data_IF_616678404561
#
_entry.id   IF_616678404561
#
_cell.length_a   1.000
_cell.length_b   1.000
_cell.length_c   1.000
_cell.angle_alpha   90.00
_cell.angle_beta   90.00
_cell.angle_gamma   90.00
#
_symmetry.space_group_name_H-M   'P 1'
#
loop_
_entity.id
_entity.type
_entity.pdbx_description
1 polymer ?
#
# COMPACT_ATOMS: atom_id res chain seq x y z
N UNK A 1 87.82 -11.94 -129.49
CA UNK A 1 88.05 -13.13 -129.23
C UNK A 1 88.49 -13.59 -128.26
N UNK A 2 89.26 -14.50 -128.00
CA UNK A 2 89.56 -15.19 -126.46
C UNK A 2 89.47 -13.85 -125.19
N UNK A 3 90.83 -13.27 -125.52
CA UNK A 3 91.05 -11.98 -124.20
C UNK A 3 89.26 -11.16 -123.84
N UNK A 4 88.53 -10.93 -124.92
CA UNK A 4 87.38 -9.92 -124.65
C UNK A 4 86.72 -11.03 -124.06
N UNK A 5 86.32 -11.93 -124.37
CA UNK A 5 85.70 -13.11 -123.71
C UNK A 5 85.96 -13.41 -122.34
N UNK A 6 87.33 -14.10 -121.95
CA UNK A 6 87.97 -13.90 -120.74
C UNK A 6 88.36 -12.19 -119.84
N UNK A 7 87.88 -11.04 -120.51
CA UNK A 7 87.53 -9.74 -119.50
C UNK A 7 86.54 -9.71 -119.18
N UNK A 8 85.41 -9.91 -120.06
CA UNK A 8 84.54 -9.91 -119.92
C UNK A 8 83.33 -11.02 -119.09
N UNK A 9 84.00 -11.81 -119.00
CA UNK A 9 83.99 -13.44 -118.22
C UNK A 9 84.54 -12.65 -116.15
N UNK A 10 85.81 -12.36 -116.00
CA UNK A 10 86.53 -11.26 -115.36
C UNK A 10 85.25 -10.45 -114.33
N UNK A 11 84.96 -9.39 -115.61
CA UNK A 11 83.90 -8.30 -115.24
C UNK A 11 82.85 -8.84 -114.62
N UNK A 12 82.08 -9.59 -115.30
CA UNK A 12 80.82 -10.79 -114.65
C UNK A 12 81.19 -10.83 -113.10
N UNK A 13 82.41 -11.83 -113.45
CA UNK A 13 82.83 -12.20 -111.52
C UNK A 13 83.34 -11.21 -111.01
N UNK A 14 83.97 -10.35 -111.11
CA UNK A 14 83.72 -9.19 -110.26
C UNK A 14 82.41 -8.71 -109.84
N UNK A 15 81.69 -8.20 -110.91
CA UNK A 15 80.35 -7.55 -110.54
C UNK A 15 79.36 -8.49 -109.68
N UNK A 16 79.37 -9.98 -110.05
CA UNK A 16 78.93 -11.16 -108.88
C UNK A 16 79.27 -11.33 -107.44
N UNK A 17 80.45 -10.80 -107.23
CA UNK A 17 81.27 -10.78 -106.01
C UNK A 17 80.96 -9.42 -105.44
N UNK A 18 80.62 -8.12 -106.11
CA UNK A 18 80.24 -7.16 -105.48
C UNK A 18 78.70 -7.20 -105.07
N UNK A 19 78.20 -7.64 -105.89
CA UNK A 19 76.88 -7.81 -105.84
C UNK A 19 76.73 -8.77 -104.26
N UNK A 20 77.20 -10.07 -104.64
CA UNK A 20 77.15 -11.02 -102.96
C UNK A 20 78.17 -10.05 -102.11
N UNK A 21 78.85 -9.26 -101.84
CA UNK A 21 79.62 -8.56 -101.23
C UNK A 21 78.60 -7.10 -99.99
N UNK A 22 77.64 -6.79 -101.00
CA UNK A 22 76.59 -5.84 -100.97
C UNK A 22 75.56 -6.56 -99.97
N UNK A 23 74.81 -7.37 -100.62
CA UNK A 23 73.94 -8.53 -99.88
C UNK A 23 74.42 -8.88 -98.79
N UNK A 24 75.50 -9.45 -98.48
CA UNK A 24 76.02 -9.65 -97.32
C UNK A 24 76.53 -8.86 -96.30
N UNK A 25 76.45 -7.69 -96.92
CA UNK A 25 77.04 -6.06 -95.98
C UNK A 25 75.39 -5.50 -95.58
N UNK A 26 74.27 -5.83 -96.73
CA UNK A 26 72.88 -5.76 -96.33
C UNK A 26 72.48 -6.89 -95.15
N UNK A 27 72.76 -7.61 -95.14
CA UNK A 27 72.42 -9.13 -94.15
C UNK A 27 72.33 -8.15 -93.02
N UNK A 28 74.01 -8.12 -92.48
CA UNK A 28 75.11 -7.95 -91.08
C UNK A 28 74.10 -6.49 -90.78
N UNK A 29 73.96 -5.45 -92.15
CA UNK A 29 73.05 -4.83 -91.23
C UNK A 29 72.05 -4.51 -90.50
N UNK A 30 70.77 -5.88 -91.31
CA UNK A 30 69.84 -5.64 -90.79
C UNK A 30 69.88 -6.63 -89.74
N UNK A 31 70.46 -7.19 -89.66
CA UNK A 31 70.84 -8.09 -87.99
C UNK A 31 71.33 -6.95 -86.85
N UNK A 32 72.28 -6.15 -87.51
CA UNK A 32 73.29 -5.55 -86.69
C UNK A 32 72.21 -4.31 -86.07
N UNK A 33 70.77 -4.26 -86.94
CA UNK A 33 69.89 -2.86 -86.29
C UNK A 33 68.48 -3.95 -85.71
N UNK A 34 68.43 -5.04 -86.07
CA UNK A 34 67.69 -6.00 -84.87
C UNK A 34 68.02 -6.16 -83.42
N UNK A 35 69.03 -6.95 -83.43
CA UNK A 35 70.26 -6.99 -82.37
C UNK A 35 70.21 -5.56 -81.14
N UNK A 36 69.99 -4.21 -81.85
CA UNK A 36 70.43 -3.33 -81.32
C UNK A 36 68.74 -3.09 -80.69
N UNK A 37 67.47 -3.22 -81.65
CA UNK A 37 66.19 -2.96 -81.37
C UNK A 37 65.96 -4.08 -79.97
N UNK A 38 66.51 -5.31 -80.16
CA UNK A 38 66.09 -6.40 -79.35
C UNK A 38 67.04 -5.64 -77.89
N UNK A 39 67.69 -5.01 -77.79
CA UNK A 39 68.47 -4.63 -76.68
C UNK A 39 68.17 -3.62 -76.06
N UNK A 40 67.64 -2.65 -77.04
CA UNK A 40 66.69 -1.42 -76.51
C UNK A 40 65.62 -1.45 -75.48
N UNK A 41 64.79 -2.70 -76.48
CA UNK A 41 63.24 -3.16 -75.49
C UNK A 41 64.09 -4.03 -74.42
N UNK A 42 64.96 -4.55 -74.14
CA UNK A 42 65.40 -5.42 -73.12
C UNK A 42 65.71 -4.76 -72.33
N UNK A 43 66.32 -3.24 -72.26
CA UNK A 43 66.56 -2.20 -71.84
C UNK A 43 65.77 -1.68 -70.99
N UNK A 44 64.77 -1.12 -72.17
CA UNK A 44 63.55 -0.80 -71.45
C UNK A 44 62.72 -1.64 -70.34
N UNK A 45 62.58 -3.02 -70.73
CA UNK A 45 62.14 -3.76 -69.89
C UNK A 45 62.19 -3.76 -68.45
N UNK A 46 64.18 -3.94 -68.34
CA UNK A 46 64.45 -3.85 -67.41
C UNK A 46 64.89 -2.26 -66.33
N UNK A 47 64.46 -1.40 -66.95
CA UNK A 47 64.52 -0.44 -66.67
C UNK A 47 62.79 -0.84 -65.86
N UNK A 48 61.78 -0.58 -66.46
CA UNK A 48 60.25 -1.04 -66.24
C UNK A 48 60.49 -1.62 -64.79
N UNK A 49 60.82 -3.09 -64.89
CA UNK A 49 61.15 -3.73 -64.08
C UNK A 49 61.23 -3.07 -62.28
N UNK A 50 62.29 -2.58 -63.01
CA UNK A 50 63.06 -1.77 -61.68
C UNK A 50 62.33 -0.22 -61.24
N UNK A 51 61.36 -0.16 -61.79
CA UNK A 51 60.91 1.17 -61.43
C UNK A 51 59.52 0.53 -60.45
N UNK A 52 58.72 -0.54 -61.41
CA UNK A 52 58.12 -1.10 -60.57
C UNK A 52 58.31 -2.16 -59.00
N UNK A 53 59.60 -2.75 -59.27
CA UNK A 53 60.15 -3.66 -57.47
C UNK A 53 60.48 -2.85 -56.56
N UNK A 54 60.86 -0.94 -57.50
CA UNK A 54 61.09 0.24 -56.61
C UNK A 54 59.50 0.40 -56.05
N UNK A 55 58.56 0.22 -56.66
CA UNK A 55 57.15 0.81 -55.94
C UNK A 55 56.45 -0.71 -55.54
N UNK A 56 57.30 -1.63 -55.50
CA UNK A 56 56.21 -2.62 -54.60
C UNK A 56 57.01 -2.73 -53.03
N UNK A 57 58.79 -2.29 -53.37
CA UNK A 57 58.94 -2.37 -51.74
C UNK A 57 58.39 -1.00 -51.23
N UNK A 58 58.45 0.34 -51.54
CA UNK A 58 57.22 1.50 -50.66
C UNK A 58 56.25 1.07 -50.46
N UNK A 59 55.55 0.09 -51.12
CA UNK A 59 54.02 -0.06 -50.55
C UNK A 59 54.40 -1.60 -49.56
N UNK A 60 55.45 -2.05 -49.54
CA UNK A 60 55.57 -3.55 -48.58
C UNK A 60 55.97 -2.45 -47.70
N UNK A 61 57.20 -1.71 -47.26
CA UNK A 61 57.58 -0.95 -46.30
C UNK A 61 56.31 0.16 -45.39
N UNK A 62 55.66 0.62 -46.32
CA UNK A 62 54.14 1.05 -45.43
C UNK A 62 53.13 0.09 -45.01
N UNK A 63 52.99 -0.90 -45.75
CA UNK A 63 52.41 -1.92 -45.17
C UNK A 63 53.08 -2.61 -43.76
N UNK A 64 54.21 -2.69 -43.87
CA UNK A 64 55.31 -2.92 -42.59
C UNK A 64 54.81 -2.08 -41.06
N UNK A 65 54.90 -1.12 -41.50
CA UNK A 65 54.82 0.21 -40.72
C UNK A 65 53.65 -0.02 -40.15
N UNK A 66 52.35 0.08 -41.00
CA UNK A 66 50.87 0.15 -40.61
C UNK A 66 50.59 -1.17 -39.50
N UNK A 67 51.50 -2.34 -40.19
CA UNK A 67 51.08 -3.40 -39.54
C UNK A 67 51.92 -3.56 -37.87
N UNK A 68 52.84 -2.44 -38.04
CA UNK A 68 53.91 -2.39 -36.35
C UNK A 68 52.89 -1.62 -35.95
N UNK A 69 52.15 -0.40 -36.20
CA UNK A 69 50.91 0.60 -35.64
C UNK A 69 50.31 -0.41 -35.16
N UNK A 70 49.53 -0.98 -35.66
CA UNK A 70 48.27 -1.91 -35.27
C UNK A 70 48.60 -2.80 -34.31
N UNK A 71 49.78 -3.42 -33.93
CA UNK A 71 49.94 -4.26 -32.91
C UNK A 71 50.38 -3.66 -31.82
N UNK A 72 51.52 -2.35 -32.09
CA UNK A 72 51.42 -1.61 -30.86
C UNK A 72 50.04 -1.53 -30.14
N UNK A 73 49.07 -0.26 -30.77
CA UNK A 73 47.91 -0.07 -30.37
C UNK A 73 46.78 -1.00 -30.24
N UNK A 74 47.24 -2.48 -30.57
CA UNK A 74 46.56 -3.50 -30.08
C UNK A 74 46.99 -4.33 -28.60
N UNK A 75 48.02 -4.15 -28.45
CA UNK A 75 48.88 -3.97 -27.02
C UNK A 75 48.78 -3.39 -25.91
N UNK A 76 48.64 -1.97 -26.23
CA UNK A 76 48.26 -0.69 -25.46
C UNK A 76 46.53 -1.57 -25.07
N UNK A 77 45.61 -1.13 -25.92
CA UNK A 77 44.22 -1.44 -26.19
C UNK A 77 43.90 -2.66 -24.86
N UNK A 78 44.84 -3.76 -25.33
CA UNK A 78 44.86 -4.89 -24.30
C UNK A 78 45.16 -4.93 -22.79
N UNK A 79 46.41 -4.08 -22.85
CA UNK A 79 46.55 -3.44 -21.07
C UNK A 79 45.57 -2.60 -20.40
N UNK A 80 44.55 -1.61 -21.05
CA UNK A 80 43.98 -1.03 -21.17
C UNK A 80 42.92 -1.64 -20.80
N UNK A 81 42.21 -2.75 -21.46
CA UNK A 81 41.12 -3.91 -21.28
C UNK A 81 41.46 -4.70 -19.75
N UNK A 82 42.78 -5.09 -19.60
CA UNK A 82 43.33 -5.41 -18.32
C UNK A 82 43.09 -4.61 -17.00
N UNK A 83 43.62 -3.48 -16.84
CA UNK A 83 43.36 -2.36 -16.09
C UNK A 83 42.19 -2.23 -15.90
N UNK A 84 40.66 -2.12 -16.55
CA UNK A 84 39.30 -2.01 -16.69
C UNK A 84 38.99 -3.05 -15.69
N UNK A 85 38.94 -4.44 -16.59
CA UNK A 85 38.82 -5.65 -15.97
C UNK A 85 38.80 -5.60 -14.01
N UNK A 86 40.27 -5.44 -13.74
CA UNK A 86 40.97 -5.39 -12.53
C UNK A 86 39.92 -4.46 -11.45
N UNK A 87 39.79 -3.57 -12.12
CA UNK A 87 39.22 -2.21 -11.06
C UNK A 87 37.12 -2.88 -11.31
N UNK A 88 36.45 -3.20 -12.16
CA UNK A 88 35.32 -3.69 -12.33
C UNK A 88 35.28 -4.87 -11.35
N UNK A 89 36.22 -5.56 -11.26
CA UNK A 89 36.67 -7.12 -10.42
C UNK A 89 37.33 -6.27 -8.72
N UNK A 90 37.38 -5.39 -8.86
CA UNK A 90 37.62 -4.60 -7.38
C UNK A 90 36.00 -4.21 -6.95
N UNK A 91 35.54 -3.07 -7.29
CA UNK A 91 34.23 -2.92 -7.74
C UNK A 91 33.09 -3.64 -7.33
N UNK A 92 32.92 -4.99 -8.15
CA UNK A 92 31.80 -5.74 -7.79
C UNK A 92 31.95 -6.23 -6.54
N UNK A 93 33.35 -6.56 -5.94
CA UNK A 93 33.51 -7.48 -4.83
C UNK A 93 33.53 -6.30 -3.83
N UNK A 94 33.52 -4.95 -3.70
CA UNK A 94 33.20 -4.24 -2.45
C UNK A 94 31.68 -3.85 -2.47
N UNK A 95 30.90 -3.53 -3.94
CA UNK A 95 29.35 -3.87 -3.82
C UNK A 95 29.07 -4.98 -3.49
N UNK A 96 29.46 -6.07 -3.28
CA UNK A 96 29.07 -7.64 -2.86
C UNK A 96 28.76 -7.44 -1.83
N UNK A 97 29.82 -7.19 -0.97
CA UNK A 97 30.46 -7.29 0.21
C UNK A 97 29.11 -6.43 0.92
N UNK A 98 28.95 -4.97 0.17
CA UNK A 98 28.13 -4.11 1.01
C UNK A 98 26.79 -4.68 1.03
N UNK A 99 26.34 -5.55 -0.42
CA UNK A 99 25.03 -5.58 -0.08
C UNK A 99 24.62 -6.82 0.45
N UNK A 100 25.96 -7.95 0.72
CA UNK A 100 25.34 -8.67 2.18
C UNK A 100 25.28 -8.80 3.44
N UNK A 101 26.17 -7.21 3.54
CA UNK A 101 25.74 -6.39 4.88
C UNK A 101 24.32 -6.13 5.02
N UNK A 102 24.01 -5.40 3.72
CA UNK A 102 22.74 -4.66 3.69
C UNK A 102 21.41 -5.76 3.99
N UNK A 103 21.80 -7.27 3.16
CA UNK A 103 20.73 -8.49 3.72
C UNK A 103 21.20 -9.14 4.96
N UNK A 104 22.22 -8.77 5.46
CA UNK A 104 22.09 -9.29 7.13
C UNK A 104 21.30 -8.41 7.97
N UNK A 105 21.67 -6.98 7.69
CA UNK A 105 20.82 -5.99 8.75
C UNK A 105 19.11 -6.04 8.46
N UNK A 106 19.16 -6.39 7.04
CA UNK A 106 17.72 -6.65 6.51
C UNK A 106 16.62 -7.40 7.43
N UNK A 107 17.55 -9.02 7.41
CA UNK A 107 17.11 -9.89 8.46
C UNK A 107 16.83 -9.71 9.87
N UNK A 108 18.09 -9.04 10.80
CA UNK A 108 18.47 -8.59 12.14
C UNK A 108 16.64 -7.78 12.22
N UNK A 109 16.54 -6.30 11.10
CA UNK A 109 15.67 -5.68 11.48
C UNK A 109 14.21 -6.50 11.30
N UNK A 110 13.61 -7.41 10.61
CA UNK A 110 12.87 -8.32 10.23
C UNK A 110 12.57 -9.34 11.62
N UNK A 111 13.58 -9.80 11.87
CA UNK A 111 13.39 -10.49 13.11
C UNK A 111 12.85 -9.78 14.98
N UNK A 112 13.50 -8.10 14.58
CA UNK A 112 13.14 -7.03 15.40
C UNK A 112 11.67 -7.47 15.72
N UNK A 113 11.10 -6.67 14.17
CA UNK A 113 9.89 -6.43 13.52
C UNK A 113 8.77 -7.54 14.47
N UNK A 114 9.06 -8.81 13.78
CA UNK A 114 8.53 -9.92 14.45
C UNK A 114 8.67 -9.99 15.75
N UNK A 115 9.55 -10.06 16.94
CA UNK A 115 9.33 -10.18 18.08
C UNK A 115 8.83 -9.08 18.60
N UNK A 116 8.63 -7.59 18.25
CA UNK A 116 7.62 -6.91 18.73
C UNK A 116 6.28 -6.89 18.26
N UNK A 117 5.67 -7.89 17.32
CA UNK A 117 4.47 -8.36 16.65
C UNK A 117 4.16 -8.99 17.59
N UNK A 118 5.32 -10.19 18.43
CA UNK A 118 4.40 -10.90 19.24
C UNK A 118 4.22 -10.64 20.29
N UNK A 119 5.15 -9.63 20.85
CA UNK A 119 5.01 -9.12 22.21
C UNK A 119 3.42 -8.31 22.24
N UNK A 120 2.90 -8.04 20.88
CA UNK A 120 1.59 -7.01 21.11
C UNK A 120 0.45 -8.04 20.84
N UNK A 121 0.68 -9.50 20.30
CA UNK A 121 -0.14 -10.04 20.37
C UNK A 121 -0.36 -10.93 21.64
N UNK A 122 0.71 -11.18 22.43
CA UNK A 122 0.05 -11.42 23.30
C UNK A 122 -0.78 -10.80 24.79
N UNK A 123 -1.08 -9.81 24.41
CA UNK A 123 -1.89 -8.59 25.09
C UNK A 123 -3.49 -8.83 24.98
N UNK A 124 -3.73 -9.72 23.76
CA UNK A 124 -5.11 -10.08 23.07
C UNK A 124 -5.92 -10.81 24.30
N UNK A 125 -5.40 -11.79 24.55
CA UNK A 125 -6.29 -12.73 25.16
C UNK A 125 -6.59 -12.96 26.45
N UNK A 126 -6.27 -11.79 27.06
CA UNK A 126 -6.18 -11.25 28.80
C UNK A 126 -7.60 -11.31 29.42
N UNK A 127 -8.06 -12.27 30.19
CA UNK A 127 -9.68 -12.51 30.52
C UNK A 127 -10.52 -11.27 31.50
N UNK A 128 -9.87 -10.40 31.79
CA UNK A 128 -9.74 -9.27 32.79
C UNK A 128 -8.46 -8.52 33.14
N UNK A 129 -9.10 -6.92 33.48
CA UNK A 129 -8.21 -6.00 33.27
C UNK A 129 -6.81 -6.02 34.18
N UNK A 130 -6.52 -6.43 35.36
CA UNK A 130 -5.65 -6.72 35.72
C UNK A 130 -4.86 -7.11 35.54
N UNK A 131 -5.50 -8.97 34.49
CA UNK A 131 -4.41 -9.73 34.11
C UNK A 131 -3.79 -9.42 32.19
N UNK A 132 -4.58 -8.10 31.94
CA UNK A 132 -4.32 -7.05 30.76
C UNK A 132 -3.21 -6.49 31.19
N UNK A 133 -3.53 -5.56 31.77
CA UNK A 133 -2.01 -4.53 32.39
C UNK A 133 -0.96 -5.72 32.75
N UNK A 134 -1.18 -6.81 33.71
CA UNK A 134 0.13 -7.30 33.79
C UNK A 134 0.36 -8.26 32.72
N UNK A 135 0.15 -8.23 31.31
CA UNK A 135 0.45 -9.51 30.12
C UNK A 135 1.21 -8.02 29.66
N UNK A 136 0.35 -6.83 29.64
CA UNK A 136 1.07 -5.75 28.90
C UNK A 136 2.22 -5.46 29.97
N UNK A 137 2.62 -5.60 30.78
CA UNK A 137 4.24 -5.16 31.80
C UNK A 137 4.75 -6.16 31.34
N UNK A 138 4.70 -7.68 31.37
CA UNK A 138 5.64 -8.52 31.01
C UNK A 138 5.78 -8.62 29.53
N UNK A 139 4.73 -8.13 28.54
CA UNK A 139 5.27 -8.19 27.14
C UNK A 139 6.18 -7.33 26.51
N UNK A 140 5.84 -5.83 27.62
CA UNK A 140 6.75 -4.45 26.86
C UNK A 140 8.47 -4.95 27.96
N UNK A 141 8.48 -5.60 28.41
CA UNK A 141 10.08 -5.76 29.42
C UNK A 141 10.69 -7.13 28.35
N UNK A 142 9.87 -7.99 28.10
CA UNK A 142 10.52 -9.12 26.74
C UNK A 142 10.76 -8.21 25.38
N UNK A 143 9.77 -7.03 24.97
CA UNK A 143 10.25 -6.35 23.82
C UNK A 143 11.28 -5.34 24.26
N UNK A 144 11.77 -4.84 25.39
CA UNK A 144 12.80 -4.00 25.78
C UNK A 144 14.21 -4.90 25.61
N UNK A 145 14.00 -6.10 26.20
CA UNK A 145 14.88 -6.91 26.11
C UNK A 145 15.39 -7.74 24.52
N UNK A 146 14.86 -7.82 23.91
CA UNK A 146 14.60 -8.23 22.32
C UNK A 146 15.00 -6.86 21.54
N UNK A 147 14.47 -5.83 22.13
CA UNK A 147 15.42 -4.84 21.23
C UNK A 147 16.50 -3.90 21.67
N UNK A 148 16.77 -4.38 22.77
CA UNK A 148 18.51 -3.87 23.70
C UNK A 148 19.57 -5.02 22.75
N UNK A 149 19.16 -6.50 23.09
CA UNK A 149 19.49 -7.45 21.85
C UNK A 149 20.39 -6.81 20.61
N UNK A 150 19.19 -6.65 19.72
CA UNK A 150 19.42 -6.42 18.58
C UNK A 150 20.05 -5.05 18.50
N UNK A 151 20.07 -4.04 19.53
CA UNK A 151 20.75 -2.55 19.43
C UNK A 151 21.92 -2.88 19.83
N UNK A 152 22.82 -4.09 20.20
CA UNK A 152 24.21 -4.48 20.27
C UNK A 152 24.85 -5.60 19.25
N UNK A 153 23.44 -5.92 18.10
CA UNK A 153 24.01 -7.07 17.30
C UNK A 153 24.00 -5.92 15.98
N UNK A 154 23.64 -5.24 15.77
CA UNK A 154 23.57 -4.33 14.57
C UNK A 154 24.84 -3.39 14.01
N UNK A 155 25.68 -3.11 15.27
CA UNK A 155 26.84 -2.42 15.08
C UNK A 155 27.10 -1.01 14.21
N UNK A 156 25.93 -0.75 12.93
CA UNK A 156 26.42 0.58 12.12
C UNK A 156 25.92 1.59 13.77
N UNK A 157 26.86 2.96 13.05
CA UNK A 157 26.28 3.46 14.30
C UNK A 157 25.35 4.43 14.35
N UNK A 158 24.56 4.58 13.19
CA UNK A 158 23.45 5.98 12.35
C UNK A 158 22.05 4.61 13.02
N UNK A 159 22.25 3.41 11.81
CA UNK A 159 21.21 2.41 12.39
C UNK A 159 20.65 1.93 13.89
N UNK A 160 21.92 1.37 14.54
CA UNK A 160 22.09 1.21 16.28
C UNK A 160 21.28 2.49 17.11
N UNK A 161 21.95 3.57 16.44
CA UNK A 161 21.23 5.02 17.38
C UNK A 161 19.78 5.35 16.73
N UNK A 162 19.20 4.74 16.09
CA UNK A 162 17.79 4.97 15.41
C UNK A 162 17.07 3.81 16.10
N UNK A 163 17.99 2.30 15.87
CA UNK A 163 16.73 1.25 17.04
C UNK A 163 16.60 1.99 18.11
N UNK A 164 18.15 2.50 18.62
CA UNK A 164 18.21 2.74 20.52
C UNK A 164 16.97 4.06 20.46
N UNK A 165 16.81 4.88 20.00
CA UNK A 165 15.63 5.96 19.68
C UNK A 165 14.46 5.24 19.67
N UNK A 166 14.03 4.43 18.94
CA UNK A 166 13.02 3.54 18.61
C UNK A 166 12.39 3.18 19.73
N UNK A 167 13.65 2.04 20.18
CA UNK A 167 13.44 1.54 21.83
C UNK A 167 12.98 2.44 22.76
N UNK A 168 13.59 3.53 23.04
CA UNK A 168 13.18 4.28 24.15
C UNK A 168 11.52 4.91 23.84
N UNK A 169 11.37 5.27 22.62
CA UNK A 169 9.94 5.53 22.56
C UNK A 169 8.92 5.21 22.89
N UNK A 170 9.27 3.47 22.20
CA UNK A 170 8.18 2.42 22.21
C UNK A 170 8.21 1.92 23.71
N UNK A 171 9.11 1.77 24.76
CA UNK A 171 9.84 1.53 26.31
C UNK A 171 8.30 2.87 26.93
N UNK A 172 8.44 3.84 26.10
CA UNK A 172 7.97 5.20 27.39
C UNK A 172 6.63 4.89 27.14
N UNK A 173 6.23 5.04 25.73
CA UNK A 173 4.25 5.20 25.17
C UNK A 173 4.00 3.97 25.51
N UNK A 174 4.57 2.70 25.78
CA UNK A 174 4.13 1.56 26.31
C UNK A 174 4.25 1.33 28.05
N UNK A 175 5.03 2.05 28.88
CA UNK A 175 4.81 2.66 30.04
C UNK A 175 3.78 3.47 30.70
N UNK A 176 3.60 4.27 29.60
CA UNK A 176 2.67 5.27 29.70
C UNK A 176 1.04 4.73 29.70
N UNK A 177 0.47 3.85 28.80
CA UNK A 177 -0.17 2.86 28.50
C UNK A 177 -0.42 2.13 29.85
N UNK A 178 0.46 1.12 30.04
CA UNK A 178 0.37 0.32 31.51
C UNK A 178 0.16 0.86 32.67
N UNK A 179 0.55 2.61 33.07
CA UNK A 179 0.33 3.05 34.15
C UNK A 179 -1.34 3.60 33.62
N UNK A 180 -1.50 4.15 32.61
CA UNK A 180 -2.68 4.63 32.04
C UNK A 180 -4.18 4.21 32.38
N UNK A 181 -3.79 2.72 32.22
CA UNK A 181 -4.46 1.19 32.36
C UNK A 181 -4.48 0.85 33.88
N UNK A 182 -3.86 0.80 34.52
CA UNK A 182 -3.82 0.44 35.56
C UNK A 182 -4.21 1.81 36.91
N UNK A 183 -4.45 3.23 36.50
CA UNK A 183 -5.28 4.17 36.93
C UNK A 183 -6.96 3.77 36.19
N UNK A 184 -7.24 3.39 35.32
CA UNK A 184 -8.33 3.27 34.84
C UNK A 184 -8.61 1.86 35.33
N UNK A 185 -8.23 0.86 36.28
CA UNK A 185 -8.58 -0.60 36.53
C UNK A 185 -9.09 -0.35 38.13
N UNK A 186 -8.13 0.58 38.75
CA UNK A 186 -8.31 1.15 40.18
C UNK A 186 -9.46 2.01 39.74
N UNK A 187 -10.13 2.95 38.85
CA UNK A 187 -11.27 3.69 39.22
C UNK A 187 -12.30 2.52 38.76
N UNK A 188 -12.27 1.26 37.83
CA UNK A 188 -13.31 0.72 37.52
C UNK A 188 -13.64 -0.86 39.18
N UNK A 189 -12.63 -1.09 40.32
CA UNK A 189 -12.93 -1.41 41.27
C UNK A 189 -13.45 -0.66 42.08
N UNK A 190 -13.01 0.81 42.37
CA UNK A 190 -14.05 1.82 43.09
C UNK A 190 -15.13 1.86 42.59
N UNK A 191 -15.59 2.01 41.17
CA UNK A 191 -16.73 2.36 40.67
C UNK A 191 -17.73 0.56 41.01
N UNK A 192 -17.36 -0.42 41.53
CA UNK A 192 -17.62 -1.66 41.30
C UNK A 192 -18.41 -1.31 42.90
N UNK A 193 -17.62 -1.15 43.53
CA UNK A 193 -17.57 -0.96 45.41
C UNK A 193 -18.57 0.02 45.25
N UNK A 194 -18.60 0.98 44.62
CA UNK A 194 -19.87 1.97 44.90
C UNK A 194 -21.06 1.64 44.74
N UNK A 195 -21.05 0.56 43.39
CA UNK A 195 -22.64 -0.14 42.71
C UNK A 195 -22.99 -1.20 43.59
N UNK A 196 -22.20 -1.40 44.22
CA UNK A 196 -22.22 -2.42 45.31
C UNK A 196 -23.24 -1.87 46.45
N UNK A 197 -22.67 -1.08 47.05
CA UNK A 197 -22.89 -0.19 48.45
C UNK A 197 -24.05 0.58 47.96
N UNK A 198 -24.44 1.32 46.87
CA UNK A 198 -25.99 1.39 45.67
C UNK A 198 -26.59 0.53 46.06
N UNK A 199 -26.31 -0.55 45.46
CA UNK A 199 -27.70 -1.85 45.97
C UNK A 199 -28.25 -1.63 46.99
N UNK A 200 -27.19 -2.03 48.04
CA UNK A 200 -27.24 -2.07 49.37
C UNK A 200 -28.17 -1.35 50.00
N UNK A 201 -28.16 0.27 49.90
CA UNK A 201 -28.85 1.30 49.96
C UNK A 201 -30.59 0.63 49.14
N UNK A 202 -30.41 0.40 48.12
CA UNK A 202 -31.52 0.59 47.16
C UNK A 202 -31.84 -1.08 47.95
N UNK A 203 -31.92 -1.95 48.27
CA UNK A 203 -32.70 -2.74 49.19
C UNK A 203 -32.64 -2.58 50.30
N UNK A 204 -32.19 -1.75 50.88
CA UNK A 204 -33.02 -0.92 52.09
C UNK A 204 -33.91 0.35 52.11
N UNK A 205 -34.06 0.76 51.28
CA UNK A 205 -35.33 2.00 50.64
C UNK A 205 -36.46 1.04 50.48
N UNK A 206 -36.39 -0.22 49.36
CA UNK A 206 -37.55 -0.88 49.00
C UNK A 206 -38.00 -1.59 50.30
N UNK A 207 -37.09 -2.30 51.39
CA UNK A 207 -37.85 -2.44 52.02
C UNK A 207 -38.51 -1.27 53.37
N UNK A 208 -38.14 -0.53 53.43
CA UNK A 208 -38.64 0.88 54.03
C UNK A 208 -40.27 1.27 53.37
N UNK A 209 -39.65 1.32 51.80
CA UNK A 209 -41.15 2.14 51.34
C UNK A 209 -42.30 0.46 51.64
N UNK A 210 -41.53 -0.50 51.26
CA UNK A 210 -42.70 -1.60 51.79
C UNK A 210 -43.56 -1.54 52.99
N UNK A 211 -42.77 -1.53 53.89
CA UNK A 211 -42.84 -1.51 55.52
C UNK A 211 -44.25 -0.45 55.73
N UNK A 212 -43.47 0.97 54.88
CA UNK A 212 -44.42 2.23 55.22
C UNK A 212 -45.61 2.03 54.28
N UNK A 213 -45.88 1.43 53.41
CA UNK A 213 -47.07 1.10 52.69
C UNK A 213 -47.40 -0.14 53.44
N UNK A 214 -47.10 -0.71 54.03
CA UNK A 214 -47.98 -2.17 54.58
C UNK A 214 -48.59 -1.03 56.28
N UNK A 215 -48.03 0.01 57.38
CA UNK A 215 -48.28 0.60 58.00
C UNK A 215 -49.10 1.84 56.85
N UNK A 216 -49.31 2.11 56.04
CA UNK A 216 -50.28 2.77 55.48
C UNK A 216 -51.79 2.65 55.54
N UNK A 217 -51.75 1.24 54.45
CA UNK A 217 -53.03 0.12 54.80
C UNK A 217 -53.38 -0.12 56.22
N UNK A 218 -52.82 -0.68 56.68
CA UNK A 218 -53.37 -0.84 58.46
C UNK A 218 -53.88 0.37 58.71
N UNK A 219 -53.70 1.55 58.72
CA UNK A 219 -54.00 2.94 58.92
C UNK A 219 -54.95 3.39 58.88
N UNK A 220 -55.01 2.87 56.99
CA UNK A 220 -56.61 3.11 56.48
C UNK A 220 -57.81 2.17 56.86
N UNK A 221 -57.20 1.02 57.11
CA UNK A 221 -58.06 -0.10 57.76
C UNK A 221 -58.90 0.25 59.03
N UNK A 222 -57.93 0.61 60.04
CA UNK A 222 -58.28 1.25 61.36
C UNK A 222 -59.41 2.64 61.00
N UNK A 223 -58.52 3.47 60.05
CA UNK A 223 -59.61 4.53 59.99
C UNK A 223 -61.06 4.15 59.37
N UNK A 224 -61.05 3.12 58.87
CA UNK A 224 -62.67 2.17 58.16
C UNK A 224 -62.57 2.00 59.33
N UNK A 225 -62.70 1.33 59.87
CA UNK A 225 -62.76 0.57 61.40
C UNK A 225 -63.63 1.46 62.35
N UNK A 226 -62.93 2.81 62.73
CA UNK A 226 -63.48 3.85 63.15
C UNK A 226 -65.05 4.51 62.67
N UNK A 227 -64.30 4.75 61.40
CA UNK A 227 -65.73 4.82 60.63
C UNK A 227 -67.09 4.18 61.02
N UNK A 228 -66.99 3.44 60.83
CA UNK A 228 -68.01 2.13 60.94
C UNK A 228 -68.59 2.09 61.95
N UNK A 229 -67.64 2.21 63.20
CA UNK A 229 -67.99 2.12 64.86
C UNK A 229 -68.58 3.77 64.83
N UNK A 230 -68.30 4.91 64.12
CA UNK A 230 -69.23 6.08 64.40
C UNK A 230 -70.48 5.96 63.85
N UNK A 231 -70.57 5.95 62.62
CA UNK A 231 -71.80 4.98 62.08
C UNK A 231 -72.90 4.64 63.06
N UNK A 232 -72.17 3.27 63.50
CA UNK A 232 -73.50 2.62 64.21
C UNK A 232 -73.09 3.42 65.62
N UNK A 233 -72.53 4.23 66.29
CA UNK A 233 -72.79 5.11 67.42
C UNK A 233 -73.87 5.95 67.10
N UNK A 234 -74.11 7.11 66.06
CA UNK A 234 -75.25 7.81 65.33
C UNK A 234 -76.50 6.54 65.29
N UNK A 235 -76.24 5.79 64.52
CA UNK A 235 -77.48 4.95 64.30
C UNK A 235 -78.13 4.35 66.07
N UNK A 236 -77.33 4.48 66.90
CA UNK A 236 -77.66 3.94 68.32
C UNK A 236 -77.97 5.15 69.35
N UNK A 237 -77.47 6.38 68.93
CA UNK A 237 -77.64 7.73 69.24
C UNK A 237 -79.44 8.17 68.49
N UNK A 238 -79.85 7.72 67.50
CA UNK A 238 -81.01 7.79 66.84
C UNK A 238 -82.30 7.06 67.65
N UNK A 239 -81.66 6.07 67.17
CA UNK A 239 -82.41 4.66 68.05
C UNK A 239 -83.22 5.29 69.58
N UNK A 240 -81.48 5.85 70.69
CA UNK A 240 -81.96 6.15 71.87
C UNK A 240 -82.75 7.54 71.96
N UNK A 241 -82.68 8.19 70.83
CA UNK A 241 -83.46 9.81 70.64
C UNK A 241 -84.81 8.97 70.18
N UNK A 242 -85.25 7.87 69.54
CA UNK A 242 -86.84 8.05 69.68
C UNK A 242 -87.33 7.05 70.75
N UNK A 243 -86.64 5.99 71.15
CA UNK A 243 -87.21 5.73 72.68
C UNK A 243 -87.42 6.79 73.59
N UNK A 244 -86.21 7.59 73.68
CA UNK A 244 -86.77 8.90 74.37
C UNK A 244 -88.28 9.39 74.14
N UNK A 245 -88.54 10.13 72.78
CA UNK A 245 -89.25 10.06 72.70
C UNK A 245 -90.91 9.53 72.78
N UNK A 246 -90.20 8.19 72.41
CA UNK A 246 -91.39 7.25 73.11
C UNK A 246 -91.91 7.08 74.21
N UNK A 247 -91.13 7.61 75.20
CA UNK A 247 -91.05 7.13 76.45
C UNK A 247 -91.88 8.69 77.02
N UNK A 248 -92.05 9.59 76.63
CA UNK A 248 -92.14 10.87 76.45
C UNK A 248 -93.64 11.20 76.00
N UNK A 249 -94.01 10.33 75.32
CA UNK A 249 -95.14 10.15 74.51
C UNK A 249 -96.30 9.60 75.21
N UNK A 250 -95.50 8.60 75.84
CA UNK A 250 -95.74 7.18 77.25
C UNK A 250 -96.44 8.28 78.27
N UNK A 251 -95.26 9.16 78.77
CA UNK A 251 -95.48 9.57 79.95
C UNK A 251 -96.47 11.19 79.71
N UNK A 252 -96.57 11.75 78.53
CA UNK A 252 -97.81 12.55 78.25
C UNK A 252 -98.80 11.99 77.98
N UNK A 253 -99.00 10.29 77.39
CA UNK A 253 -100.06 9.83 77.61
C UNK A 253 -100.59 9.39 78.88
N UNK A 254 -99.78 8.68 80.03
CA UNK A 254 -100.33 8.49 81.34
C UNK A 254 -100.40 9.78 81.76
N UNK A 255 -100.11 10.81 82.03
CA UNK A 255 -100.72 12.08 82.63
C UNK A 255 -101.76 12.68 81.52
N UNK A 256 -102.22 12.29 80.32
CA UNK A 256 -103.46 12.86 79.96
C UNK A 256 -104.72 12.02 80.45
N UNK A 257 -104.42 10.94 80.63
CA UNK A 257 -105.19 9.40 81.29
C UNK A 257 -105.66 10.27 82.83
N UNK A 258 -104.47 10.60 83.28
CA UNK A 258 -104.09 10.99 85.41
C UNK A 258 -105.37 12.55 85.17
N UNK A 259 -105.15 13.28 84.10
CA UNK A 259 -105.96 14.35 84.15
C UNK A 259 -107.30 14.04 83.48
N UNK A 260 -107.47 13.26 82.21
CA UNK A 260 -108.97 12.74 81.74
C UNK A 260 -109.73 12.03 83.51
N UNK A 261 -108.82 11.03 84.43
CA UNK A 261 -109.69 10.64 85.06
C UNK A 261 -109.79 11.86 86.72
N UNK A 262 -109.47 13.03 86.31
CA UNK A 262 -109.58 14.12 87.18
C UNK A 262 -110.44 14.69 86.88
N UNK A 263 -110.86 15.11 85.28
CA UNK A 263 -112.41 16.12 84.71
C UNK A 263 -112.95 15.53 84.45
N UNK A 264 -112.92 13.75 84.45
CA UNK A 264 -114.21 12.99 84.72
C UNK A 264 -114.55 12.65 86.27
N UNK A 265 -114.03 13.70 87.29
CA UNK A 265 -114.31 13.88 88.54
C UNK A 265 -114.27 14.96 88.77
N UNK A 266 -114.42 16.28 87.70
CA UNK A 266 -115.00 17.64 88.06
C UNK A 266 -115.27 18.25 86.54
N UNK A 267 -116.66 18.36 86.12
CA UNK A 267 -117.05 19.19 85.60
C UNK A 267 -118.77 19.14 85.79
N UNK A 268 -119.50 20.59 85.97
CA UNK A 268 -120.49 20.34 84.84
C UNK A 268 -119.98 22.07 84.12
N UNK A 269 -120.38 22.29 82.85
CA UNK A 269 -120.45 23.41 82.38
C UNK A 269 -118.97 24.19 81.97
N UNK A 270 -118.56 24.66 80.87
CA UNK A 270 -119.07 25.25 80.07
C UNK A 270 -118.19 26.97 80.34
N UNK A 271 -118.17 27.63 79.37
CA UNK A 271 -118.01 27.72 77.83
C UNK A 271 -116.99 28.60 77.79
N UNK A 272 -116.24 28.65 76.17
CA UNK A 272 -115.86 29.60 75.17
C UNK A 272 -114.24 30.27 75.12
N UNK A 273 -113.60 30.26 75.00
CA UNK A 273 -112.82 31.26 73.52
C UNK A 273 -111.32 31.46 74.22
N UNK A 274 -110.39 32.18 73.26
CA UNK A 274 -109.57 33.33 72.84
C UNK A 274 -107.97 32.89 73.70
N UNK A 275 -106.90 33.33 73.25
CA UNK A 275 -106.46 33.73 71.76
C UNK A 275 -104.81 34.15 71.81
N UNK A 276 -104.26 33.52 71.03
CA UNK A 276 -102.34 34.30 70.77
C UNK A 276 -101.92 33.80 71.79
N UNK A 277 -100.33 33.56 71.85
CA UNK A 277 -99.54 34.40 70.18
C UNK A 277 -98.60 33.15 70.73
N UNK A 278 -97.20 32.97 69.84
CA UNK A 278 -96.45 34.07 68.55
C UNK A 278 -95.59 35.26 69.28
N UNK A 279 -94.50 35.46 68.50
CA UNK A 279 -94.02 35.40 67.19
C UNK A 279 -93.00 33.71 67.65
N UNK A 280 -91.45 33.91 67.03
CA UNK A 280 -90.83 34.95 66.01
C UNK A 280 -89.33 34.38 65.97
N UNK A 281 -88.55 35.39 64.54
CA UNK A 281 -88.03 35.88 64.37
C UNK A 281 -86.13 34.91 64.15
N UNK A 282 -85.37 34.91 63.51
CA UNK A 282 -85.25 35.22 61.85
C UNK A 282 -84.41 34.59 61.29
N UNK A 283 -84.40 34.60 60.18
CA UNK A 283 -83.50 34.54 58.56
C UNK A 283 -81.75 35.29 59.22
N UNK A 284 -80.82 35.33 58.22
CA UNK A 284 -80.09 35.62 57.41
C UNK A 284 -80.05 35.02 56.09
N UNK A 285 -79.45 35.64 55.27
CA UNK A 285 -78.95 35.44 53.65
C UNK A 285 -77.74 35.98 53.46
N UNK A 286 -76.67 35.39 52.34
CA UNK A 286 -76.46 35.97 51.07
C UNK A 286 -75.41 35.07 51.03
N UNK A 287 -75.14 34.98 49.23
CA UNK A 287 -74.19 34.60 48.02
C UNK A 287 -72.84 35.17 48.40
N UNK A 288 -71.80 34.97 48.12
CA UNK A 288 -70.86 35.59 46.71
C UNK A 288 -70.34 35.03 46.15
N UNK A 289 -69.77 35.17 44.60
CA UNK A 289 -69.13 34.11 44.11
C UNK A 289 -68.09 34.37 43.33
N UNK A 290 -66.84 33.58 43.04
CA UNK A 290 -65.90 33.94 41.76
C UNK A 290 -64.28 33.94 42.63
N UNK A 291 -63.45 33.57 41.39
CA UNK A 291 -62.03 33.24 41.64
C UNK A 291 -61.50 32.77 42.56
N UNK A 292 -60.48 31.75 42.47
CA UNK A 292 -59.23 31.35 41.40
C UNK A 292 -59.37 29.68 41.46
N UNK A 293 -58.85 30.30 39.78
CA UNK A 293 -58.43 28.78 39.04
C UNK A 293 -57.29 28.10 38.38
N UNK A 294 -56.11 27.65 38.95
CA UNK A 294 -54.96 27.44 38.66
C UNK A 294 -54.50 26.47 39.86
N UNK A 295 -53.42 25.26 39.55
CA UNK A 295 -53.32 24.87 38.27
C UNK A 295 -53.24 23.13 38.44
N UNK A 296 -53.65 22.75 37.56
CA UNK A 296 -53.06 20.75 37.41
C UNK A 296 -52.66 21.44 35.66
N UNK A 297 -51.89 20.52 35.78
CA UNK A 297 -51.02 20.26 34.57
C UNK A 297 -51.06 20.14 33.26
N UNK A 298 -50.86 20.82 32.16
CA UNK A 298 -50.70 19.79 31.11
C UNK A 298 -49.37 20.24 30.27
N UNK A 299 -48.05 19.56 29.71
CA UNK A 299 -47.22 19.63 29.10
C UNK A 299 -47.80 19.47 27.64
N UNK A 300 -47.44 20.42 26.77
CA UNK A 300 -48.08 20.84 25.42
C UNK A 300 -46.46 20.40 24.80
N UNK A 301 -46.78 19.87 23.24
CA UNK A 301 -45.91 19.64 22.50
C UNK A 301 -44.52 20.19 22.03
N UNK A 302 -45.51 21.66 22.10
CA UNK A 302 -44.54 22.83 21.47
C UNK A 302 -42.79 22.77 21.84
N UNK A 303 -42.80 22.64 22.97
CA UNK A 303 -41.06 22.89 23.16
C UNK A 303 -40.34 21.58 23.27
N UNK A 304 -40.51 20.51 22.67
CA UNK A 304 -40.33 19.54 21.64
C UNK A 304 -39.38 19.94 20.41
N UNK A 305 -40.42 20.86 19.91
CA UNK A 305 -39.42 21.42 18.67
C UNK A 305 -38.43 22.36 19.12
N UNK A 306 -38.28 23.13 19.83
CA UNK A 306 -36.94 23.77 19.84
C UNK A 306 -35.87 23.17 20.63
N UNK A 307 -35.88 22.43 21.09
CA UNK A 307 -34.68 21.05 21.19
C UNK A 307 -34.11 20.66 20.15
N UNK A 308 -34.24 20.60 18.76
CA UNK A 308 -34.44 19.72 17.90
C UNK A 308 -33.82 21.22 16.73
N UNK A 309 -34.27 22.23 16.66
CA UNK A 309 -33.16 23.38 16.20
C UNK A 309 -31.89 23.52 17.25
N UNK A 310 -31.79 23.52 17.89
CA UNK A 310 -30.55 23.97 18.79
C UNK A 310 -29.24 22.66 18.43
N UNK A 311 -29.52 21.54 17.64
CA UNK A 311 -28.71 20.50 18.06
C UNK A 311 -28.05 20.99 16.11
N UNK A 312 -28.79 21.20 15.13
CA UNK A 312 -28.09 21.68 13.85
C UNK A 312 -27.14 22.46 13.95
N UNK A 313 -27.09 23.45 15.06
CA UNK A 313 -25.66 24.62 14.83
C UNK A 313 -24.83 24.27 14.99
N UNK A 314 -24.13 22.59 15.68
CA UNK A 314 -22.82 22.63 15.63
C UNK A 314 -22.27 21.78 14.78
N UNK A 315 -22.47 21.13 13.74
CA UNK A 315 -22.28 20.75 12.25
C UNK A 315 -21.84 21.74 11.38
N UNK A 316 -22.01 23.21 11.27
CA UNK A 316 -21.44 24.16 10.02
C UNK A 316 -19.69 24.20 10.35
N UNK A 317 -19.04 23.59 11.36
CA UNK A 317 -17.43 23.97 11.26
C UNK A 317 -16.41 22.66 10.69
N UNK A 318 -17.22 21.84 9.34
CA UNK A 318 -16.57 21.39 8.44
C UNK A 318 -17.13 22.45 7.11
N UNK A 319 -16.72 23.59 6.96
CA UNK A 319 -16.92 23.72 5.73
C UNK A 319 -14.81 23.92 5.90
N UNK A 320 -14.36 23.08 5.02
CA UNK A 320 -12.77 22.46 4.62
C UNK A 320 -12.81 24.56 4.17
N UNK A 321 -12.07 24.91 4.48
CA UNK A 321 -11.50 26.75 3.96
C UNK A 321 -11.22 26.54 2.21
N UNK A 322 -11.87 26.92 1.14
CA UNK A 322 -12.10 26.64 0.15
C UNK A 322 -10.83 27.38 -0.50
N UNK A 323 -10.16 27.62 -0.05
CA UNK A 323 -8.45 27.94 -0.35
C UNK A 323 -7.70 26.54 -0.39
N UNK A 324 -8.00 25.93 0.41
CA UNK A 324 -7.09 24.71 1.03
C UNK A 324 -7.97 23.73 0.34
N UNK A 325 -8.64 23.50 0.13
CA UNK A 325 -9.26 22.96 -1.13
C UNK A 325 -9.20 22.63 -2.09
N UNK A 326 -8.98 24.05 -2.56
CA UNK A 326 -8.68 24.50 -3.99
C UNK A 326 -7.11 23.90 -4.32
N UNK A 327 -6.34 24.54 -3.25
CA UNK A 327 -5.01 23.98 -2.81
C UNK A 327 -4.57 22.75 -3.14
N UNK A 328 -5.41 21.40 -2.42
CA UNK A 328 -5.52 19.89 -2.80
C UNK A 328 -5.52 19.54 -3.42
N UNK A 329 -6.49 20.27 -4.14
CA UNK A 329 -6.96 19.75 -5.92
C UNK A 329 -6.11 20.12 -6.83
N UNK A 330 -5.23 21.42 -6.69
CA UNK A 330 -4.78 21.59 -7.34
C UNK A 330 -3.00 20.69 -7.19
N UNK A 331 -2.81 20.54 -6.09
CA UNK A 331 -1.48 19.23 -6.00
C UNK A 331 -2.17 17.82 -6.21
N UNK A 332 -3.01 17.24 -6.25
CA UNK A 332 -3.95 16.20 -6.80
C UNK A 332 -3.57 16.01 -8.28
N UNK A 333 -3.92 17.54 -8.73
CA UNK A 333 -3.93 16.98 -10.34
C UNK A 333 -2.27 17.26 -11.25
N UNK A 334 -1.68 18.08 -10.31
CA UNK A 334 0.17 18.33 -10.23
C UNK A 334 0.50 16.49 -10.00
N UNK A 335 0.67 16.03 -9.50
CA UNK A 335 -0.14 14.36 -8.79
C UNK A 335 -0.24 13.50 -9.69
N UNK A 336 -1.40 13.61 -10.04
CA UNK A 336 -1.80 13.26 -11.38
C UNK A 336 -1.09 13.19 -12.93
N UNK A 337 -0.76 14.32 -13.21
CA UNK A 337 0.18 14.86 -14.09
C UNK A 337 1.44 13.92 -14.14
N UNK A 338 2.17 14.51 -12.76
CA UNK A 338 3.53 13.42 -12.68
C UNK A 338 3.22 11.48 -12.42
N UNK A 339 2.33 11.26 -12.12
CA UNK A 339 2.26 9.94 -12.29
C UNK A 339 1.83 9.51 -13.85
N UNK A 340 0.95 10.02 -14.29
CA UNK A 340 0.86 9.75 -15.65
C UNK A 340 1.92 10.06 -16.73
N UNK A 341 2.76 10.97 -16.35
CA UNK A 341 4.21 11.34 -17.10
C UNK A 341 5.16 9.84 -16.35
N UNK A 342 5.37 9.23 -15.37
CA UNK A 342 6.21 8.43 -14.62
C UNK A 342 5.58 7.08 -15.34
N UNK A 343 3.88 6.88 -15.89
CA UNK A 343 3.47 5.62 -16.32
C UNK A 343 4.15 5.67 -17.39
N UNK A 344 4.10 6.55 -18.38
CA UNK A 344 4.53 6.99 -19.89
C UNK A 344 6.64 6.47 -20.16
N UNK A 345 7.11 7.35 -18.92
CA UNK A 345 8.29 6.47 -19.23
C UNK A 345 8.44 5.01 -18.79
N UNK A 346 8.21 4.26 -17.42
CA UNK A 346 7.87 3.11 -17.56
C UNK A 346 7.59 2.36 -18.59
N UNK A 347 6.48 2.49 -19.05
CA UNK A 347 6.05 1.95 -20.23
C UNK A 347 6.94 2.04 -21.56
N UNK A 348 7.67 3.05 -21.81
CA UNK A 348 8.52 3.05 -22.78
C UNK A 348 10.40 2.00 -22.32
N UNK A 349 10.68 2.39 -20.99
CA UNK A 349 11.37 1.23 -20.22
C UNK A 349 11.07 -0.65 -20.34
N UNK A 350 9.69 -0.50 -20.49
CA UNK A 350 9.60 -2.51 -20.69
C UNK A 350 9.84 -2.20 -22.20
N UNK A 351 9.40 -1.91 -23.10
CA UNK A 351 8.93 -1.77 -24.42
C UNK A 351 11.08 -2.06 -24.84
N UNK A 352 12.01 -1.15 -24.17
CA UNK A 352 13.48 -1.28 -24.24
C UNK A 352 13.53 -2.41 -23.22
N UNK A 353 13.54 -2.73 -22.43
CA UNK A 353 13.95 -4.23 -22.15
C UNK A 353 13.21 -5.51 -22.89
N UNK A 354 12.01 -5.73 -23.13
CA UNK A 354 11.55 -6.43 -24.50
C UNK A 354 12.24 -6.51 -25.26
N UNK A 355 12.64 -5.64 -25.87
CA UNK A 355 13.43 -5.20 -27.08
C UNK A 355 15.33 -5.68 -27.33
N UNK A 356 15.41 -5.78 -25.93
CA UNK A 356 17.23 -6.48 -25.36
C UNK A 356 16.68 -7.45 -25.28
N UNK A 357 15.54 -8.06 -24.40
CA UNK A 357 15.25 -9.34 -23.96
C UNK A 357 15.12 -10.59 -25.69
N UNK A 358 14.41 -9.66 -26.70
CA UNK A 358 14.19 -10.29 -28.13
C UNK A 358 15.78 -10.54 -28.77
N UNK A 359 16.94 -9.36 -28.89
CA UNK A 359 18.14 -9.21 -29.62
C UNK A 359 18.78 -10.46 -28.39
N UNK A 360 18.31 -10.44 -27.21
CA UNK A 360 19.48 -11.76 -26.47
C UNK A 360 19.25 -13.00 -26.99
N UNK A 361 17.79 -13.27 -27.33
CA UNK A 361 16.92 -14.77 -27.47
C UNK A 361 17.64 -15.52 -28.82
N UNK A 362 17.72 -14.12 -29.82
CA UNK A 362 18.61 -14.11 -30.99
C UNK A 362 19.92 -14.56 -30.68
N UNK A 363 20.80 -13.85 -30.32
CA UNK A 363 22.03 -14.08 -30.43
C UNK A 363 22.41 -15.68 -29.72
N UNK A 364 21.55 -16.42 -28.21
CA UNK A 364 21.59 -17.68 -27.78
C UNK A 364 21.11 -18.41 -28.95
N UNK A 365 20.38 -18.14 -29.73
CA UNK A 365 19.90 -19.18 -30.58
C UNK A 365 20.97 -19.41 -32.08
N UNK A 366 21.78 -18.14 -32.49
CA UNK A 366 23.18 -17.85 -33.32
C UNK A 366 24.08 -18.68 -32.74
N UNK A 367 24.04 -18.84 -31.44
CA UNK A 367 25.25 -19.37 -30.67
C UNK A 367 25.04 -21.17 -30.51
N UNK A 368 23.90 -21.73 -30.49
CA UNK A 368 23.41 -22.83 -30.39
C UNK A 368 23.31 -23.44 -31.95
N UNK A 369 23.09 -23.15 -33.31
CA UNK A 369 23.56 -22.99 -34.19
C UNK A 369 24.74 -23.22 -34.50
N UNK A 370 25.24 -22.17 -34.01
CA UNK A 370 27.19 -22.16 -34.09
C UNK A 370 27.78 -23.55 -33.67
N UNK A 371 27.56 -24.02 -32.42
CA UNK A 371 27.86 -25.22 -31.78
C UNK A 371 27.37 -26.42 -32.26
N UNK A 372 26.39 -26.51 -32.93
CA UNK A 372 25.77 -27.49 -33.70
C UNK A 372 26.49 -27.73 -35.23
N UNK A 373 26.74 -26.49 -35.71
CA UNK A 373 27.12 -26.59 -37.27
C UNK A 373 29.36 -27.01 -36.51
N UNK A 374 29.69 -26.61 -35.45
CA UNK A 374 30.60 -27.10 -35.05
C UNK A 374 30.94 -28.23 -34.82
N UNK A 375 29.97 -28.79 -33.99
CA UNK A 375 29.98 -30.52 -33.60
C UNK A 375 29.59 -31.06 -34.86
N UNK A 376 29.33 -31.13 -35.84
CA UNK A 376 28.91 -31.86 -36.91
C UNK A 376 29.75 -31.42 -37.94
N UNK A 377 30.70 -30.46 -38.39
CA UNK A 377 31.96 -29.97 -38.87
C UNK A 377 33.18 -30.86 -38.51
N UNK A 378 32.90 -30.79 -36.90
CA UNK A 378 33.87 -31.58 -36.17
C UNK A 378 34.00 -33.42 -36.24
N UNK A 379 33.08 -33.74 -36.19
CA UNK A 379 32.54 -35.30 -35.92
C UNK A 379 32.55 -35.77 -37.32
N UNK A 380 32.02 -35.72 -38.27
CA UNK A 380 31.73 -36.41 -39.61
C UNK A 380 32.58 -35.39 -41.34
N UNK A 381 34.03 -35.95 -40.94
CA UNK A 381 34.73 -36.04 -42.93
C UNK A 381 34.25 -36.28 -43.55
N UNK A 382 33.09 -37.13 -43.52
CA UNK A 382 32.63 -37.53 -44.82
C UNK A 382 31.46 -36.77 -45.00
N UNK A 383 30.33 -35.72 -44.09
CA UNK A 383 29.47 -34.77 -44.54
C UNK A 383 29.86 -33.25 -44.11
N UNK A 384 31.24 -33.22 -43.69
CA UNK A 384 32.04 -32.29 -44.10
C UNK A 384 31.80 -31.13 -45.53
N UNK A 385 32.12 -31.86 -46.56
CA UNK A 385 32.63 -31.69 -48.06
C UNK A 385 30.54 -31.47 -48.40
N UNK A 386 29.81 -32.14 -47.74
CA UNK A 386 28.26 -31.35 -48.41
C UNK A 386 27.71 -30.66 -47.46
N UNK A 387 28.02 -30.10 -46.23
CA UNK A 387 27.40 -29.47 -45.25
C UNK A 387 28.05 -27.69 -45.53
N UNK A 388 29.28 -27.66 -46.11
CA UNK A 388 29.79 -26.85 -46.28
C UNK A 388 29.08 -26.04 -47.46
N UNK A 389 28.83 -26.32 -48.39
CA UNK A 389 27.88 -25.60 -49.69
C UNK A 389 26.80 -25.31 -49.25
N UNK A 390 26.11 -26.25 -48.46
CA UNK A 390 24.30 -26.06 -47.76
C UNK A 390 25.07 -24.15 -46.92
N UNK A 391 25.88 -24.41 -46.09
CA UNK A 391 25.96 -23.18 -45.12
C UNK A 391 26.30 -22.08 -45.93
N UNK A 392 27.04 -22.16 -46.61
CA UNK A 392 27.37 -21.11 -47.60
C UNK A 392 26.04 -20.58 -48.65
N UNK A 393 25.32 -21.45 -48.72
CA UNK A 393 24.04 -20.56 -49.53
C UNK A 393 22.76 -20.48 -48.48
N UNK A 394 22.90 -20.87 -47.40
CA UNK A 394 22.02 -20.36 -46.17
C UNK A 394 22.60 -19.16 -45.49
N UNK A 395 23.71 -18.88 -46.10
CA UNK A 395 24.44 -17.33 -45.44
C UNK A 395 24.76 -16.57 -46.57
N UNK A 396 24.20 -16.63 -47.63
CA UNK A 396 23.95 -16.22 -49.04
C UNK A 396 25.52 -15.33 -49.68
N UNK A 397 26.70 -16.23 -49.08
CA UNK A 397 27.96 -16.25 -49.51
C UNK A 397 28.23 -15.57 -50.99
N UNK A 398 28.45 -14.65 -51.01
CA UNK A 398 28.82 -13.75 -52.31
C UNK A 398 29.72 -14.67 -53.43
N UNK A 399 29.52 -14.90 -54.93
CA UNK A 399 30.70 -15.75 -55.48
C UNK A 399 32.00 -15.78 -55.31
N UNK A 400 32.92 -14.75 -54.63
CA UNK A 400 34.32 -14.48 -54.29
C UNK A 400 34.50 -15.40 -52.71
N UNK A 401 33.73 -15.08 -52.24
CA UNK A 401 33.04 -16.10 -50.58
C UNK A 401 33.05 -17.60 -51.12
N UNK A 402 32.40 -17.85 -51.83
CA UNK A 402 32.27 -19.29 -52.51
C UNK A 402 33.69 -19.62 -52.45
N UNK A 403 34.08 -19.14 -54.25
CA UNK A 403 35.34 -19.46 -54.21
C UNK A 403 36.52 -19.41 -53.11
N UNK A 404 36.75 -18.87 -52.22
CA UNK A 404 37.73 -18.72 -51.06
C UNK A 404 37.41 -19.91 -50.41
N UNK A 405 36.14 -20.40 -49.95
CA UNK A 405 35.84 -21.36 -49.35
C UNK A 405 35.97 -22.54 -50.13
N UNK A 406 35.63 -23.10 -51.41
CA UNK A 406 36.45 -23.93 -52.39
C UNK A 406 37.54 -24.15 -52.46
N UNK A 407 38.56 -23.13 -52.20
CA UNK A 407 39.86 -23.37 -52.21
C UNK A 407 40.38 -23.61 -51.06
N UNK A 408 39.99 -23.48 -49.80
CA UNK A 408 40.33 -23.44 -48.27
C UNK A 408 39.81 -24.89 -48.46
N UNK A 409 38.79 -25.29 -49.20
CA UNK A 409 38.12 -27.03 -48.93
C UNK A 409 37.90 -27.37 -50.18
N UNK A 410 39.09 -28.30 -50.79
CA UNK A 410 38.68 -28.95 -52.12
C UNK A 410 38.13 -30.10 -52.42
N UNK A 411 37.56 -30.60 -51.30
CA UNK A 411 36.93 -31.69 -51.57
C UNK A 411 35.37 -31.32 -51.54
N UNK A 412 35.00 -29.99 -51.48
CA UNK A 412 33.70 -29.74 -51.43
C UNK A 412 33.39 -29.75 -53.06
N UNK A 413 31.73 -30.55 -53.14
CA UNK A 413 31.50 -30.34 -54.55
C UNK A 413 31.04 -28.38 -54.95
N UNK A 414 31.53 -27.91 -56.34
CA UNK A 414 31.57 -26.82 -56.79
C UNK A 414 30.10 -25.99 -56.07
N UNK A 415 29.75 -24.78 -55.59
CA UNK A 415 28.91 -24.05 -55.49
C UNK A 415 28.13 -23.78 -56.11
N UNK A 416 27.03 -23.61 -56.81
CA UNK A 416 25.98 -22.76 -57.69
C UNK A 416 25.52 -21.47 -57.14
#
# INVERSE_FOLDING_TARGET
>A
ASLEEELEQLRRQVAAGADEQVQAHEALRAELAVARQERDDAAQQAQQHAEDTTRVRQVLEAKVAELEQLEASLVDWKEKVKAAKLKDFERIGTLSEEVEGWRRESLRVSEVVLALCDCTRSCDDAASATKWSKSLCDAVKDCHEALGKASLEVGLKDTGAGMKALLQHCVVSLHDRAAAVNDSALRVEVLESEVLRLKELESSWSTRCENAEAHAKDVEEELRRASNQAERVSELEQESSELKARCDLLRKELQRQREAVQRDRSRPYEPANSEAGAPSIMKSQSAVQSALLAAAGCVSERDVATAIGARSAKYEFIKPGKTGADELIKENDKLRQENAHNNAVIAQYIQELEGYKANQRVQVSIEYLRNIVQQYLCAAEDLRPKMIPAICTVLEFNNRQKEDVQLANPRCPRFH
#
